data_IF_693853908766
#
_entry.id   IF_693853908766
#
_cell.length_a   1.000
_cell.length_b   1.000
_cell.length_c   1.000
_cell.angle_alpha   90.00
_cell.angle_beta   90.00
_cell.angle_gamma   90.00
#
_symmetry.space_group_name_H-M   'P 1'
#
loop_
_entity.id
_entity.type
_entity.pdbx_description
1 polymer ?
#
# COMPACT_ATOMS: atom_id res chain seq x y z
N UNK A 1 -11.19 -0.35 0.84
CA UNK A 1 -10.27 -0.80 0.72
C UNK A 1 -10.16 -2.08 1.44
N UNK A 2 -8.51 -1.56 2.63
CA UNK A 2 -8.19 -1.83 3.56
C UNK A 2 -9.19 -2.13 4.48
N UNK A 3 -9.99 -1.55 5.19
CA UNK A 3 -10.84 -1.77 6.19
C UNK A 3 -11.74 -3.18 6.11
N UNK A 4 -12.87 -2.89 4.82
CA UNK A 4 -13.45 -3.93 4.29
C UNK A 4 -13.02 -4.94 4.08
N UNK A 5 -11.52 -4.88 3.22
CA UNK A 5 -10.85 -6.40 3.40
C UNK A 5 -10.67 -6.71 4.85
N UNK A 6 -10.66 -6.50 5.67
CA UNK A 6 -9.85 -6.79 7.08
C UNK A 6 -11.17 -7.48 7.52
N UNK A 7 -12.37 -6.72 7.82
CA UNK A 7 -13.58 -6.95 7.74
C UNK A 7 -14.24 -7.93 7.16
N UNK A 8 -13.60 -8.80 6.07
CA UNK A 8 -14.44 -9.77 5.61
C UNK A 8 -13.68 -11.17 5.56
N UNK A 9 -12.81 -10.89 6.33
CA UNK A 9 -11.87 -12.11 6.89
C UNK A 9 -12.06 -12.44 7.94
N UNK A 10 -12.59 -13.71 8.12
CA UNK A 10 -13.05 -14.22 9.40
C UNK A 10 -12.11 -14.81 10.34
N UNK A 11 -11.18 -14.64 9.85
CA UNK A 11 -9.62 -15.23 11.00
C UNK A 11 -9.04 -14.00 11.09
N UNK A 12 -9.49 -12.35 11.03
CA UNK A 12 -8.99 -11.61 11.66
C UNK A 12 -9.83 -10.75 12.37
N UNK A 13 -9.33 -11.14 13.71
CA UNK A 13 -9.51 -9.80 14.84
C UNK A 13 -9.07 -8.19 14.44
N UNK A 14 -10.26 -7.49 13.86
CA UNK A 14 -10.22 -6.30 13.45
C UNK A 14 -10.18 -5.88 14.73
N UNK A 15 -10.55 -5.58 16.00
CA UNK A 15 -10.20 -4.96 17.42
C UNK A 15 -8.74 -4.86 17.56
N UNK A 16 -7.91 -5.60 16.95
CA UNK A 16 -6.20 -5.85 17.13
C UNK A 16 -5.58 -5.42 16.20
N UNK A 17 -6.22 -4.38 15.01
CA UNK A 17 -5.61 -3.53 13.99
C UNK A 17 -6.28 -1.97 14.11
N UNK A 18 -5.59 -0.94 13.90
CA UNK A 18 -5.62 0.24 13.71
C UNK A 18 -4.98 0.53 12.03
N UNK A 19 -5.83 1.26 11.58
CA UNK A 19 -5.44 1.90 10.21
C UNK A 19 -5.96 3.29 10.06
N UNK A 20 -4.18 4.02 10.02
CA UNK A 20 -3.97 5.19 10.36
C UNK A 20 -2.84 5.86 8.74
N UNK A 21 -4.17 6.75 8.57
CA UNK A 21 -3.03 7.29 7.14
C UNK A 21 -2.36 8.50 7.25
N UNK A 22 -1.34 8.01 7.23
CA UNK A 22 0.22 8.82 7.30
C UNK A 22 0.48 9.32 6.24
N UNK A 23 0.25 10.86 6.10
CA UNK A 23 0.94 11.79 5.01
C UNK A 23 2.68 11.64 4.52
N UNK A 24 2.85 11.83 3.92
CA UNK A 24 4.52 11.58 3.12
C UNK A 24 4.84 13.19 4.20
N UNK A 25 6.12 13.36 3.91
CA UNK A 25 6.67 14.74 4.43
C UNK A 25 7.71 14.86 3.54
N UNK A 26 8.24 16.23 3.33
CA UNK A 26 9.17 17.00 2.73
C UNK A 26 10.80 16.46 2.85
N UNK A 27 11.07 15.95 4.32
CA UNK A 27 12.25 15.22 4.58
C UNK A 27 11.70 14.05 5.27
N UNK A 28 12.75 13.05 4.59
CA UNK A 28 12.75 11.54 4.71
C UNK A 28 12.57 11.66 6.19
N UNK A 29 13.92 11.96 6.95
CA UNK A 29 13.92 12.05 8.09
C UNK A 29 13.05 12.47 9.36
N UNK A 30 11.99 12.89 9.21
CA UNK A 30 11.31 13.54 9.99
C UNK A 30 9.51 12.74 9.66
N UNK A 31 9.84 11.89 8.75
CA UNK A 31 8.96 11.19 8.04
C UNK A 31 8.47 10.21 9.42
N UNK A 32 9.38 9.48 10.31
CA UNK A 32 9.17 8.15 11.51
C UNK A 32 9.35 9.08 12.77
N UNK A 33 9.07 10.19 12.52
CA UNK A 33 8.80 10.97 13.66
C UNK A 33 7.16 11.29 13.89
N UNK A 34 7.00 11.69 12.48
CA UNK A 34 5.53 12.42 11.89
C UNK A 34 4.38 10.38 11.97
N UNK A 35 5.15 9.58 12.11
CA UNK A 35 4.69 8.40 12.13
C UNK A 35 3.96 8.35 13.88
N UNK A 36 5.07 8.03 15.06
CA UNK A 36 5.39 7.99 16.05
C UNK A 36 4.10 9.23 16.79
N UNK A 37 4.03 10.37 15.93
CA UNK A 37 2.81 11.54 16.46
C UNK A 37 1.11 10.92 16.26
N UNK A 38 1.21 10.09 15.13
CA UNK A 38 -0.38 9.71 14.86
C UNK A 38 -0.31 8.29 15.30
N UNK A 39 0.30 6.82 15.17
CA UNK A 39 0.19 6.04 16.06
C UNK A 39 0.72 5.57 17.46
N UNK A 40 0.03 4.53 17.98
CA UNK A 40 0.12 4.22 19.64
C UNK A 40 1.72 4.01 19.84
N UNK A 41 2.17 3.88 20.57
CA UNK A 41 3.67 3.26 21.01
C UNK A 41 3.62 1.73 20.33
N UNK A 42 4.97 1.22 20.10
CA UNK A 42 4.96 0.34 19.16
C UNK A 42 6.26 -0.89 18.91
N UNK A 43 6.77 -1.16 19.06
CA UNK A 43 8.22 -2.20 19.08
C UNK A 43 8.70 -2.57 17.96
N UNK A 44 8.21 -3.13 17.04
CA UNK A 44 8.50 -3.43 15.66
C UNK A 44 8.25 -3.30 14.68
N UNK A 45 8.76 -2.27 13.35
CA UNK A 45 8.23 -2.11 12.16
C UNK A 45 8.80 -2.99 10.97
N UNK A 46 7.55 -3.60 10.45
CA UNK A 46 7.75 -4.50 9.13
C UNK A 46 7.80 -3.33 7.81
N UNK A 47 9.17 -3.60 7.08
CA UNK A 47 9.14 -3.12 6.13
C UNK A 47 9.98 -3.78 5.12
N UNK A 48 9.99 -3.74 3.78
CA UNK A 48 11.13 -4.45 2.88
C UNK A 48 11.65 -2.96 1.95
N UNK A 49 11.59 -1.93 2.41
CA UNK A 49 12.37 -0.73 2.20
C UNK A 49 13.57 -0.41 2.87
N UNK A 50 14.88 -0.43 2.27
CA UNK A 50 16.03 -0.65 2.91
C UNK A 50 15.92 0.75 3.60
N UNK A 51 15.80 2.16 3.22
CA UNK A 51 16.00 3.31 3.95
C UNK A 51 15.05 3.54 4.99
N UNK A 52 13.75 3.11 4.22
CA UNK A 52 12.54 3.12 5.76
C UNK A 52 13.12 2.39 6.92
N UNK A 53 14.09 1.13 6.83
CA UNK A 53 14.24 0.48 7.56
C UNK A 53 15.36 1.00 8.54
N UNK A 54 16.35 1.80 7.72
CA UNK A 54 17.49 1.91 8.43
C UNK A 54 17.32 3.43 9.02
N UNK A 55 16.02 4.51 8.86
CA UNK A 55 15.48 5.14 9.47
C UNK A 55 15.10 4.58 10.92
N UNK A 56 14.51 3.64 11.23
CA UNK A 56 13.92 2.87 11.98
C UNK A 56 15.01 2.60 12.75
N UNK A 57 16.06 2.01 12.28
CA UNK A 57 16.69 0.95 12.86
C UNK A 57 17.93 2.37 14.02
N UNK A 58 17.90 3.43 13.14
CA UNK A 58 19.40 4.63 13.82
C UNK A 58 18.42 4.81 14.84
N UNK A 59 16.68 5.04 15.01
CA UNK A 59 16.13 5.35 16.32
C UNK A 59 16.14 4.16 17.21
N UNK A 60 16.65 2.93 17.34
CA UNK A 60 17.09 1.60 17.98
C UNK A 60 15.00 0.81 18.35
N UNK A 61 14.63 1.42 17.14
CA UNK A 61 13.69 0.63 16.99
C UNK A 61 13.67 -1.18 16.18
N UNK A 62 12.87 -2.06 16.54
CA UNK A 62 13.12 -3.07 16.41
C UNK A 62 12.75 -3.12 14.34
N UNK A 63 13.52 -3.54 13.65
CA UNK A 63 12.57 -3.73 11.95
C UNK A 63 12.69 -5.09 11.61
N UNK A 64 11.82 -5.49 10.87
CA UNK A 64 11.17 -6.77 10.67
C UNK A 64 11.18 -6.72 8.79
N UNK A 65 11.65 -7.83 8.06
CA UNK A 65 11.64 -8.02 6.51
C UNK A 65 10.51 -8.33 6.62
N UNK A 66 9.39 -8.51 5.84
CA UNK A 66 8.10 -9.47 5.97
C UNK A 66 8.67 -10.19 4.39
N UNK A 67 8.18 -11.16 4.75
CA UNK A 67 8.09 -12.20 3.38
C UNK A 67 7.17 -12.00 2.49
N UNK A 68 7.64 -11.71 1.39
CA UNK A 68 7.11 -11.77 0.04
C UNK A 68 6.14 -12.61 -0.38
N UNK A 69 4.72 -12.23 -0.87
CA UNK A 69 4.25 -13.48 -1.58
C UNK A 69 4.04 -13.28 -2.65
N UNK A 70 4.37 -14.39 -4.20
CA UNK A 70 4.10 -14.51 -5.52
C UNK A 70 4.52 -12.92 -5.91
N UNK A 71 5.38 -12.40 -5.56
CA UNK A 71 5.93 -10.86 -6.07
C UNK A 71 5.48 -10.61 -8.02
N UNK A 72 5.44 -11.52 -8.35
CA UNK A 72 5.40 -11.54 -10.03
C UNK A 72 3.83 -11.04 -10.50
N UNK A 73 3.30 -11.44 -9.74
CA UNK A 73 1.76 -11.76 -9.86
C UNK A 73 1.08 -10.33 -8.74
N UNK A 74 1.61 -10.77 -7.33
CA UNK A 74 1.12 -9.37 -5.98
C UNK A 74 1.60 -8.34 -5.98
N UNK A 75 1.57 -7.59 -6.74
CA UNK A 75 2.43 -5.99 -6.93
C UNK A 75 1.17 -5.14 -7.37
N UNK A 76 1.44 -4.11 -6.84
CA UNK A 76 0.70 -3.42 -6.98
C UNK A 76 0.77 -2.36 -8.89
N UNK A 77 2.21 -2.26 -9.10
CA UNK A 77 2.48 -2.47 -10.66
C UNK A 77 1.79 -2.94 -11.63
N UNK A 78 2.39 -4.53 -11.43
CA UNK A 78 1.73 -5.41 -12.16
C UNK A 78 -0.12 -5.46 -12.19
N UNK A 79 -0.95 -5.42 -10.97
CA UNK A 79 -2.15 -4.95 -11.08
C UNK A 79 -3.04 -3.64 -11.97
N UNK A 80 -1.79 -2.67 -12.00
CA UNK A 80 -2.22 -1.60 -12.80
C UNK A 80 -1.84 -1.67 -14.25
N UNK A 81 -0.99 -2.24 -14.57
CA UNK A 81 -0.52 -2.90 -15.97
C UNK A 81 -1.65 -3.60 -16.74
N UNK A 82 -2.15 -4.66 -15.83
CA UNK A 82 -2.99 -5.66 -16.42
C UNK A 82 -4.42 -5.09 -16.36
N UNK A 83 -5.21 -3.79 -15.32
CA UNK A 83 -6.25 -2.85 -15.75
C UNK A 83 -5.31 -2.16 -17.32
N UNK A 84 -4.60 -1.59 -17.62
CA UNK A 84 -4.26 -0.58 -18.45
C UNK A 84 -4.26 -1.56 -19.86
N UNK A 85 -3.82 -2.96 -19.52
CA UNK A 85 -3.83 -3.69 -21.15
C UNK A 85 -5.04 -4.78 -21.05
N UNK A 86 -6.09 -4.12 -20.59
CA UNK A 86 -7.38 -5.15 -20.14
C UNK A 86 -6.94 -6.27 -20.26
N UNK A 87 -5.99 -6.85 -19.15
CA UNK A 87 -5.87 -8.16 -18.58
C UNK A 87 -6.96 -8.19 -17.04
N UNK A 88 -7.44 -9.51 -17.11
CA UNK A 88 -8.34 -9.89 -15.98
C UNK A 88 -7.20 -9.82 -15.05
N UNK A 89 -7.54 -8.60 -13.91
CA UNK A 89 -7.03 -8.35 -12.89
C UNK A 89 -7.56 -8.76 -11.21
N UNK A 90 -8.87 -8.65 -10.95
CA UNK A 90 -9.58 -8.77 -10.07
C UNK A 90 -9.32 -9.83 -9.62
N UNK A 91 -8.74 -11.38 -9.96
CA UNK A 91 -8.53 -12.47 -8.98
C UNK A 91 -7.25 -12.11 -8.43
N UNK A 92 -6.83 -10.79 -8.36
CA UNK A 92 -4.93 -10.56 -7.79
C UNK A 92 -5.66 -9.75 -6.33
N UNK A 93 -6.65 -9.75 -6.03
CA UNK A 93 -6.81 -8.58 -5.08
C UNK A 93 -8.08 -9.27 -4.28
N UNK A 94 -8.83 -8.85 -3.08
CA UNK A 94 -9.94 -9.30 -2.49
C UNK A 94 -11.43 -8.71 -3.59
N UNK A 95 -12.43 -9.18 -3.31
CA UNK A 95 -13.75 -9.04 -3.66
C UNK A 95 -14.03 -7.13 -3.23
N UNK A 96 -13.47 -7.32 -2.12
CA UNK A 96 -13.80 -5.88 -1.23
C UNK A 96 -13.07 -4.79 -1.97
N UNK A 97 -11.58 -5.17 -1.94
CA UNK A 97 -10.89 -3.75 -3.00
C UNK A 97 -11.37 -4.09 -4.25
N UNK A 98 -12.01 -4.46 -5.25
CA UNK A 98 -12.44 -4.84 -6.58
C UNK A 98 -13.39 -3.94 -6.45
N UNK A 99 -14.58 -3.89 -5.52
CA UNK A 99 -15.88 -3.18 -5.76
C UNK A 99 -15.40 -1.89 -5.50
N UNK A 100 -14.80 -1.35 -4.25
CA UNK A 100 -14.00 -0.35 -4.43
C UNK A 100 -13.49 0.51 -5.70
N UNK A 101 -12.73 -0.27 -6.36
CA UNK A 101 -12.54 0.13 -7.22
C UNK A 101 -13.11 0.57 -8.78
N UNK A 102 -14.35 -0.57 -8.40
CA UNK A 102 -15.44 -0.50 -9.06
C UNK A 102 -16.17 1.22 -9.20
N UNK A 103 -16.44 1.27 -7.57
CA UNK A 103 -17.08 2.24 -7.39
C UNK A 103 -16.34 3.72 -7.97
N UNK A 104 -14.97 3.80 -7.54
CA UNK A 104 -14.47 4.75 -7.95
C UNK A 104 -13.91 5.18 -9.56
N UNK A 105 -14.40 4.19 -10.31
CA UNK A 105 -13.68 4.39 -11.72
C UNK A 105 -13.12 4.21 -11.88
N UNK A 106 -12.03 3.31 -10.70
CA UNK A 106 -10.49 3.56 -10.47
C UNK A 106 -9.47 2.72 -11.68
N UNK A 107 -10.25 1.66 -13.04
CA UNK A 107 -9.54 1.27 -13.85
C UNK A 107 -9.44 2.54 -14.95
N UNK A 108 -11.08 3.17 -15.04
CA UNK A 108 -10.80 4.16 -16.35
C UNK A 108 -9.75 4.90 -15.86
N UNK A 109 -9.84 5.52 -14.64
CA UNK A 109 -8.67 6.67 -14.31
C UNK A 109 -7.29 6.74 -14.29
N UNK A 110 -7.11 5.61 -14.28
CA UNK A 110 -5.68 4.78 -14.72
C UNK A 110 -5.40 4.53 -16.17
N UNK A 111 -6.18 4.55 -17.20
CA UNK A 111 -5.94 4.55 -18.24
C UNK A 111 -6.12 5.70 -18.81
N UNK A 112 -6.70 7.03 -17.95
CA UNK A 112 -6.37 8.38 -18.64
C UNK A 112 -5.30 8.91 -17.97
N UNK A 113 -5.34 8.53 -16.68
CA UNK A 113 -3.59 9.48 -16.24
C UNK A 113 -2.89 8.61 -16.78
N UNK A 114 -2.45 7.27 -17.70
CA UNK A 114 -1.43 6.86 -18.38
C UNK A 114 -1.43 7.52 -19.77
N UNK A 115 -2.40 8.06 -20.42
CA UNK A 115 -2.49 8.57 -21.60
C UNK A 115 -2.15 10.08 -21.36
N UNK A 116 -2.20 10.70 -20.31
CA UNK A 116 -1.84 11.83 -19.67
C UNK A 116 -0.39 11.98 -19.79
N UNK A 117 0.03 11.01 -19.55
CA UNK A 117 1.74 11.04 -18.78
C UNK A 117 2.90 10.49 -19.92
N UNK A 118 1.86 10.45 -21.25
CA UNK A 118 3.28 10.28 -22.44
C UNK A 118 2.83 11.54 -22.85
N UNK A 119 2.19 12.73 -23.08
CA UNK A 119 2.01 13.78 -23.20
C UNK A 119 3.00 14.44 -22.89
N UNK A 120 3.65 14.29 -21.82
CA UNK A 120 4.62 15.08 -21.11
C UNK A 120 6.15 14.91 -21.43
N UNK A 121 6.36 13.76 -22.68
CA UNK A 121 7.69 13.60 -23.00
C UNK A 121 8.00 14.23 -23.97
N UNK A 122 7.17 15.62 -24.55
CA UNK A 122 7.88 15.77 -26.29
C UNK A 122 8.64 17.42 -25.63
#
# INVERSE_FOLDING_TARGET
MIKDSLNADTMIDCKKTLIVPVPDTSVHSTWTHTVDMLVPKYDVVFTNNAFTGYLFMQRNITVTEPKLLNRDNLSGTEIRRRMLKNIKWTHLVTEQTQIVIQKINGVQRVKKLASLSHHHKI
#
